data_IF_678265605666
#
_entry.id   IF_678265605666
#
_cell.length_a   1.000
_cell.length_b   1.000
_cell.length_c   1.000
_cell.angle_alpha   90.00
_cell.angle_beta   90.00
_cell.angle_gamma   90.00
#
_symmetry.space_group_name_H-M   'P 1'
#
loop_
_entity.id
_entity.type
_entity.pdbx_description
1 polymer ?
#
# COMPACT_ATOMS: atom_id res chain seq x y z
N UNK A 1 38.87 23.35 -12.33
CA UNK A 1 37.98 22.10 -12.49
C UNK A 1 36.18 22.08 -12.70
N UNK A 2 35.86 23.39 -12.39
CA UNK A 2 34.26 23.85 -13.39
C UNK A 2 33.64 23.11 -14.08
N UNK A 3 34.18 22.15 -15.00
CA UNK A 3 33.23 21.54 -16.22
C UNK A 3 32.81 20.55 -15.56
N UNK A 4 33.00 19.78 -14.64
CA UNK A 4 32.72 18.92 -13.92
C UNK A 4 31.39 18.80 -13.23
N UNK A 5 31.06 19.99 -12.62
CA UNK A 5 30.21 20.23 -11.61
C UNK A 5 29.04 20.21 -12.30
N UNK A 6 28.42 20.84 -13.71
CA UNK A 6 27.05 20.75 -13.90
C UNK A 6 26.97 19.08 -14.59
N UNK A 7 28.12 18.87 -14.69
CA UNK A 7 27.73 16.91 -15.13
C UNK A 7 27.68 16.02 -13.71
N UNK A 8 28.10 16.32 -12.66
CA UNK A 8 27.50 15.84 -11.58
C UNK A 8 26.50 16.10 -11.31
N UNK A 9 26.17 17.61 -11.73
CA UNK A 9 24.83 18.14 -10.65
C UNK A 9 23.29 17.23 -11.62
N UNK A 10 23.60 17.16 -12.79
CA UNK A 10 22.67 16.21 -13.73
C UNK A 10 22.59 14.63 -13.15
N UNK A 11 23.69 14.39 -12.65
CA UNK A 11 23.78 12.50 -12.81
C UNK A 11 22.68 12.68 -11.07
N UNK A 12 23.06 13.85 -10.09
CA UNK A 12 21.94 13.96 -8.86
C UNK A 12 20.99 13.94 -8.78
N UNK A 13 20.44 14.76 -10.35
CA UNK A 13 19.19 14.93 -10.47
C UNK A 13 18.39 13.95 -11.08
N UNK A 14 19.60 12.81 -11.49
CA UNK A 14 18.50 11.74 -11.98
C UNK A 14 18.51 10.23 -10.98
N UNK A 15 19.26 10.44 -9.99
CA UNK A 15 19.30 9.76 -8.75
C UNK A 15 18.03 10.20 -7.98
N UNK A 16 17.36 11.38 -8.03
CA UNK A 16 16.39 11.82 -7.00
C UNK A 16 15.15 11.51 -7.44
N UNK A 17 14.52 10.14 -8.30
CA UNK A 17 13.16 9.48 -8.56
C UNK A 17 12.59 9.66 -7.29
N UNK A 18 11.76 10.07 -6.71
CA UNK A 18 10.64 9.72 -5.58
C UNK A 18 10.41 8.47 -6.51
N UNK A 19 10.71 7.30 -4.89
CA UNK A 19 9.53 6.20 -4.82
C UNK A 19 8.45 6.08 -4.75
N UNK A 20 7.52 5.57 -5.41
CA UNK A 20 5.60 5.55 -5.60
C UNK A 20 5.42 6.23 -4.07
N UNK A 21 4.28 6.65 -3.60
CA UNK A 21 4.02 6.53 -2.24
C UNK A 21 3.52 4.95 -2.52
N UNK A 22 3.49 4.05 -1.56
CA UNK A 22 3.23 2.62 -1.23
C UNK A 22 2.23 2.54 -0.06
N UNK A 23 0.96 1.47 -0.54
CA UNK A 23 0.03 1.35 0.86
C UNK A 23 0.01 -0.24 0.48
N UNK A 24 0.23 -0.92 1.67
CA UNK A 24 -0.35 -2.16 1.54
C UNK A 24 -1.44 -2.86 2.15
N UNK A 25 -2.23 -3.40 1.69
CA UNK A 25 -3.50 -3.71 2.48
C UNK A 25 -3.43 -5.08 2.41
N UNK A 26 -3.75 -6.15 3.42
CA UNK A 26 -3.85 -7.66 3.11
C UNK A 26 -5.19 -7.80 4.00
N UNK A 27 -5.51 -8.94 4.29
CA UNK A 27 -6.65 -9.82 5.01
C UNK A 27 -7.83 -9.91 4.00
N UNK A 28 -8.91 -10.06 4.83
CA UNK A 28 -10.35 -10.93 4.74
C UNK A 28 -10.73 -11.03 3.11
N UNK A 29 -10.57 -11.90 2.58
CA UNK A 29 -11.43 -12.34 1.12
C UNK A 29 -12.24 -11.67 0.95
N UNK A 30 -13.39 -11.87 1.86
CA UNK A 30 -14.61 -10.67 1.81
C UNK A 30 -14.74 -9.69 0.85
N UNK A 31 -13.74 -9.16 1.68
CA UNK A 31 -14.16 -7.31 2.04
C UNK A 31 -12.48 -6.95 0.83
N UNK A 32 -11.36 -7.81 0.87
CA UNK A 32 -10.26 -7.27 0.46
C UNK A 32 -10.28 -7.78 -1.18
N UNK A 33 -11.29 -8.89 -1.81
CA UNK A 33 -11.58 -8.90 -2.71
C UNK A 33 -12.05 -8.21 -3.63
N UNK A 34 -13.44 -7.83 -3.44
CA UNK A 34 -14.10 -6.48 -4.21
C UNK A 34 -14.14 -4.91 -3.25
N UNK A 35 -14.57 -4.81 -2.36
CA UNK A 35 -14.52 -4.01 -1.66
C UNK A 35 -13.31 -3.16 -1.69
N UNK A 36 -12.34 -3.58 -1.10
CA UNK A 36 -11.29 -3.00 -0.92
C UNK A 36 -10.64 -2.42 -2.09
N UNK A 37 -10.68 -2.70 -3.52
CA UNK A 37 -10.46 -2.18 -4.37
C UNK A 37 -11.29 -1.28 -5.22
N UNK A 38 -12.42 -1.44 -4.34
CA UNK A 38 -13.31 0.04 -4.85
C UNK A 38 -13.15 0.97 -4.37
N UNK A 39 -13.25 1.26 -2.83
CA UNK A 39 -12.92 1.83 -1.62
C UNK A 39 -11.86 2.54 -1.72
N UNK A 40 -10.53 2.13 -2.25
CA UNK A 40 -9.19 2.80 -2.35
C UNK A 40 -9.70 3.35 -3.70
N UNK A 41 -10.17 3.15 -4.95
CA UNK A 41 -10.62 3.39 -6.23
C UNK A 41 -11.40 4.99 -5.60
N UNK A 42 -12.49 4.75 -4.63
CA UNK A 42 -12.90 6.05 -4.75
C UNK A 42 -12.20 7.13 -3.59
N UNK A 43 -11.51 6.56 -2.95
CA UNK A 43 -10.74 7.76 -1.70
C UNK A 43 -9.73 7.82 -2.59
N UNK A 44 -9.41 7.63 -3.93
CA UNK A 44 -7.90 8.17 -4.44
C UNK A 44 -9.13 9.27 -5.81
N UNK A 45 -10.55 8.92 -5.94
CA UNK A 45 -11.11 10.13 -6.73
C UNK A 45 -11.19 11.21 -5.84
N UNK A 46 -12.06 10.73 -4.45
CA UNK A 46 -12.49 12.04 -3.62
C UNK A 46 -11.35 12.51 -3.32
N UNK A 47 -9.89 12.21 -3.44
CA UNK A 47 -8.30 13.06 -2.71
C UNK A 47 -7.88 13.74 -4.47
N UNK A 48 -8.86 13.66 -5.33
CA UNK A 48 -8.45 14.26 -6.92
C UNK A 48 -7.06 13.57 -7.67
N UNK A 49 -6.72 12.24 -7.31
CA UNK A 49 -6.19 11.82 -8.11
C UNK A 49 -6.81 10.93 -9.40
N UNK A 50 -5.84 11.26 -10.47
CA UNK A 50 -5.70 10.58 -11.74
C UNK A 50 -5.01 9.44 -11.89
N UNK A 51 -5.11 9.26 -13.74
CA UNK A 51 -4.58 8.01 -14.16
C UNK A 51 -4.44 6.63 -13.15
N UNK A 52 -5.81 6.47 -12.36
CA UNK A 52 -6.24 5.34 -11.26
C UNK A 52 -6.65 4.03 -12.17
N UNK A 53 -4.95 3.07 -12.46
CA UNK A 53 -5.86 2.12 -13.25
C UNK A 53 -5.46 0.79 -12.10
N UNK A 54 -6.36 -0.47 -12.43
CA UNK A 54 -6.31 -1.50 -11.39
C UNK A 54 -5.41 -2.42 -12.38
N UNK A 55 -4.84 -3.28 -11.48
CA UNK A 55 -4.53 -4.67 -12.42
C UNK A 55 -4.11 -5.52 -11.53
N UNK A 56 -3.91 -7.04 -12.20
CA UNK A 56 -4.31 -8.40 -10.97
C UNK A 56 -2.72 -8.31 -10.39
N UNK A 57 -2.91 -8.73 -9.03
CA UNK A 57 -1.47 -9.32 -8.19
C UNK A 57 -1.14 -10.42 -8.73
N UNK A 58 -0.07 -11.08 -8.22
CA UNK A 58 0.91 -12.00 -8.53
C UNK A 58 0.31 -13.31 -8.23
N UNK A 59 -1.19 -12.89 -7.41
CA UNK A 59 -1.77 -14.30 -6.81
C UNK A 59 -3.17 -13.98 -7.27
N UNK A 60 -3.85 -15.21 -7.28
CA UNK A 60 -5.66 -14.92 -7.29
C UNK A 60 -5.77 -14.26 -5.19
N UNK A 61 -6.72 -13.05 -5.87
CA UNK A 61 -7.32 -12.28 -5.07
C UNK A 61 -6.29 -11.38 -4.55
N UNK A 62 -5.28 -11.04 -5.50
CA UNK A 62 -4.50 -9.63 -4.97
C UNK A 62 -5.16 -9.24 -5.99
N UNK A 63 -4.57 -7.36 -6.07
CA UNK A 63 -4.99 -6.34 -7.01
C UNK A 63 -4.06 -5.59 -6.96
N UNK A 64 -3.65 -4.88 -7.48
CA UNK A 64 -2.62 -3.72 -7.25
C UNK A 64 -3.42 -2.12 -8.04
N UNK A 65 -3.52 -1.15 -7.17
CA UNK A 65 -3.62 -0.06 -8.30
C UNK A 65 -2.48 1.23 -8.19
N UNK A 66 -2.36 1.54 -9.46
CA UNK A 66 -1.60 2.78 -9.56
C UNK A 66 -2.67 3.73 -9.91
N UNK A 67 -1.85 5.09 -9.36
CA UNK A 67 -2.66 6.42 -9.68
C UNK A 67 -1.68 7.36 -9.52
N UNK A 68 -2.22 8.87 -9.87
CA UNK A 68 -1.10 10.15 -9.65
C UNK A 68 -1.79 11.03 -9.28
N UNK A 69 -1.16 11.21 -7.65
CA UNK A 69 -2.07 12.27 -6.74
C UNK A 69 -2.23 13.67 -7.32
N UNK A 70 -2.72 14.32 -6.47
CA UNK A 70 -3.54 15.89 -7.10
C UNK A 70 -1.66 16.68 -7.13
N UNK A 71 -0.59 16.33 -6.96
CA UNK A 71 0.39 16.66 -6.55
C UNK A 71 1.63 16.44 -7.71
N UNK A 72 0.46 15.22 -8.59
CA UNK A 72 1.70 14.66 -9.97
C UNK A 72 2.93 13.53 -9.06
N UNK A 73 2.28 12.85 -7.75
CA UNK A 73 3.20 12.18 -7.22
C UNK A 73 2.50 10.94 -7.60
N UNK A 74 3.24 9.66 -8.29
CA UNK A 74 3.08 8.38 -8.31
C UNK A 74 2.46 7.66 -6.55
N UNK A 75 1.50 7.28 -7.24
CA UNK A 75 0.57 6.31 -5.99
C UNK A 75 1.10 5.08 -6.32
N UNK A 76 1.23 3.85 -5.70
CA UNK A 76 1.01 2.36 -5.84
C UNK A 76 0.24 1.35 -4.07
N UNK A 77 -0.73 0.86 -4.88
CA UNK A 77 -1.55 0.19 -3.44
C UNK A 77 -1.95 -0.74 -3.83
N UNK A 78 -1.01 -2.48 -2.87
CA UNK A 78 -1.16 -3.88 -2.76
C UNK A 78 -2.37 -3.64 -2.29
N UNK A 79 -2.97 -4.78 -2.76
CA UNK A 79 -4.07 -5.58 -2.09
C UNK A 79 -4.20 -7.18 -2.66
N UNK A 80 -4.02 -7.94 -0.70
CA UNK A 80 -4.25 -9.31 -0.83
C UNK A 80 -5.16 -9.87 0.05
N UNK A 81 -5.93 -10.41 -0.97
CA UNK A 81 -6.98 -10.93 0.41
C UNK A 81 -7.13 -12.17 0.29
N UNK A 82 -6.38 -12.34 1.67
CA UNK A 82 -5.75 -13.76 2.22
C UNK A 82 -6.30 -14.12 3.55
N UNK A 83 -7.47 -13.65 3.96
CA UNK A 83 -8.05 -14.12 5.14
C UNK A 83 -8.00 -13.13 5.97
N UNK A 84 -8.34 -12.78 7.28
CA UNK A 84 -8.79 -11.58 8.40
C UNK A 84 -7.30 -12.24 9.45
N UNK A 85 -6.98 -13.62 9.24
CA UNK A 85 -5.98 -14.40 10.72
C UNK A 85 -4.55 -13.38 9.56
N UNK A 86 -4.66 -13.82 8.33
CA UNK A 86 -3.74 -13.28 7.72
C UNK A 86 -3.18 -11.94 7.57
N UNK A 87 -4.04 -11.21 7.22
CA UNK A 87 -3.77 -9.79 7.50
C UNK A 87 -3.27 -9.21 8.59
N UNK A 88 -4.00 -10.05 10.02
CA UNK A 88 -3.14 -9.12 11.11
C UNK A 88 -1.89 -10.16 11.13
N UNK A 89 -1.66 -11.28 11.11
CA UNK A 89 -0.42 -12.01 10.88
C UNK A 89 0.90 -10.37 9.89
N UNK A 90 -0.33 -10.26 9.04
CA UNK A 90 1.01 -9.70 8.09
C UNK A 90 1.58 -8.34 8.54
N UNK A 91 0.24 -7.30 9.21
CA UNK A 91 0.43 -6.52 9.83
C UNK A 91 1.63 -6.48 10.93
N UNK A 92 0.72 -7.48 12.02
CA UNK A 92 2.36 -7.87 13.00
C UNK A 92 3.80 -8.31 12.30
N UNK A 93 4.05 -8.51 11.85
CA UNK A 93 5.55 -8.67 10.41
C UNK A 93 5.64 -7.17 9.66
N UNK A 94 5.03 -5.91 9.68
CA UNK A 94 5.25 -5.22 8.90
C UNK A 94 5.54 -5.21 7.43
N UNK A 95 4.28 -6.42 7.38
CA UNK A 95 4.18 -6.71 5.34
C UNK A 95 2.98 -6.02 5.01
N UNK A 96 2.02 -5.46 5.93
CA UNK A 96 0.72 -4.52 5.86
C UNK A 96 1.14 -3.82 6.13
N UNK A 97 0.53 -2.30 5.65
CA UNK A 97 0.69 -1.26 6.04
C UNK A 97 -1.26 -1.31 7.04
N UNK A 98 -2.37 -1.99 6.12
CA UNK A 98 -4.03 -1.95 7.07
C UNK A 98 -4.13 -3.44 6.40
N UNK A 99 -5.11 -4.46 8.09
CA UNK A 99 -5.51 -5.49 7.62
C UNK A 99 -7.02 -5.26 7.41
N UNK A 100 -7.91 -5.64 6.29
CA UNK A 100 -9.08 -5.82 5.94
C UNK A 100 -9.46 -6.94 7.12
N UNK A 101 -10.41 -6.53 7.85
CA UNK A 101 -10.76 -7.81 8.86
C UNK A 101 -12.86 -7.92 8.94
N UNK A 102 -13.11 -9.12 8.87
CA UNK A 102 -14.14 -9.51 8.82
C UNK A 102 -14.23 -9.97 10.04
N UNK A 103 -13.82 -10.01 11.20
CA UNK A 103 -14.20 -10.08 12.78
C UNK A 103 -13.03 -9.40 13.27
N UNK A 104 -13.30 -9.03 14.86
CA UNK A 104 -12.07 -8.44 15.40
C UNK A 104 -10.88 -9.51 15.44
N UNK A 105 -9.68 -8.65 15.89
CA UNK A 105 -8.43 -9.68 16.60
C UNK A 105 -8.99 -10.48 17.83
N UNK A 106 -8.15 -11.87 18.03
CA UNK A 106 -8.58 -12.55 19.25
C UNK A 106 -7.38 -11.75 20.04
N UNK A 107 -7.36 -12.40 21.35
CA UNK A 107 -6.51 -12.24 22.21
C UNK A 107 -5.17 -13.17 21.93
N UNK A 108 -5.26 -14.02 21.19
CA UNK A 108 -4.06 -14.58 20.76
C UNK A 108 -3.38 -14.24 19.80
N UNK A 109 -4.02 -13.13 18.54
CA UNK A 109 -2.90 -12.60 17.69
C UNK A 109 -2.89 -10.95 18.03
N UNK A 110 -3.82 -10.31 19.39
CA UNK A 110 -2.64 -9.75 19.65
C UNK A 110 -1.87 -9.79 20.86
N UNK A 111 -1.56 -11.05 21.34
CA UNK A 111 -0.46 -11.26 22.01
C UNK A 111 0.61 -11.75 21.00
N UNK A 112 0.73 -12.07 19.98
CA UNK A 112 1.77 -12.47 18.73
C UNK A 112 1.65 -11.34 17.79
N UNK A 113 0.91 -9.89 18.15
CA UNK A 113 1.45 -8.63 17.14
C UNK A 113 2.44 -7.98 18.35
N UNK A 114 3.72 -7.30 17.71
CA UNK A 114 4.22 -6.14 18.96
C UNK A 114 4.29 -5.35 19.42
N UNK A 115 4.17 -4.76 20.63
CA UNK A 115 3.84 -3.85 21.58
C UNK A 115 3.19 -2.49 20.90
N UNK A 116 3.16 -2.38 19.62
CA UNK A 116 2.76 -1.28 19.63
C UNK A 116 1.52 -1.37 19.00
N UNK A 117 0.86 -2.42 18.60
CA UNK A 117 -0.23 -2.52 18.34
C UNK A 117 -1.56 -2.82 19.60
N UNK A 118 -1.17 -2.47 20.84
CA UNK A 118 -1.75 -2.46 21.86
C UNK A 118 -2.34 -0.87 22.29
N UNK A 119 -1.90 0.04 21.66
CA UNK A 119 -1.91 1.41 22.40
C UNK A 119 -2.35 2.70 21.00
N UNK A 120 -3.58 2.35 19.95
CA UNK A 120 -4.34 2.85 19.49
C UNK A 120 -5.66 2.51 18.82
#
# INVERSE_FOLDING_TARGET
MPRLLPLLLCLLASLACAEPAQLRIQGSNTIGAALGPALVRGLLQAQGASAIERQPGVSANETTLHAVDRNGLPLHIDIAAHGTSTGFAALARGEADLAAASRPISDSELQQSSPWMAWR
#
